data_IF_177086024528
#
_entry.id   IF_177086024528
#
_cell.length_a   1.000
_cell.length_b   1.000
_cell.length_c   1.000
_cell.angle_alpha   90.00
_cell.angle_beta   90.00
_cell.angle_gamma   90.00
#
_symmetry.space_group_name_H-M   'P 1'
#
loop_
_entity.id
_entity.type
_entity.pdbx_description
1 polymer ?
#
# COMPACT_ATOMS: atom_id res chain seq x y z
N UNK A 1 -8.91 -0.23 7.59
CA UNK A 1 -9.15 -0.89 6.13
C UNK A 1 -9.26 0.49 5.27
N UNK A 2 -10.52 1.32 5.13
CA UNK A 2 -10.75 2.21 4.16
C UNK A 2 -9.83 3.34 3.79
N UNK A 3 -9.57 4.14 4.91
CA UNK A 3 -8.85 5.35 4.86
C UNK A 3 -7.54 4.84 4.16
N UNK A 4 -6.54 3.59 4.89
CA UNK A 4 -5.56 3.46 4.34
C UNK A 4 -5.47 2.97 3.25
N UNK A 5 -6.31 2.49 2.33
CA UNK A 5 -6.32 2.07 0.77
C UNK A 5 -6.60 3.35 -0.10
N UNK A 6 -7.23 3.98 0.28
CA UNK A 6 -7.33 4.86 -0.10
C UNK A 6 -6.57 5.85 0.02
N UNK A 7 -5.64 6.16 0.79
CA UNK A 7 -4.47 6.93 1.14
C UNK A 7 -3.42 6.29 0.23
N UNK A 8 -3.51 5.14 0.03
CA UNK A 8 -1.99 4.49 -1.24
C UNK A 8 -2.15 5.46 -2.17
N UNK A 9 -4.00 4.81 -3.09
CA UNK A 9 -4.20 5.55 -4.14
C UNK A 9 -3.67 6.83 -4.42
N UNK A 10 -4.50 7.66 -3.33
CA UNK A 10 -4.28 9.20 -3.69
C UNK A 10 -3.02 9.66 -3.41
N UNK A 11 -1.78 8.98 -2.56
CA UNK A 11 -0.01 9.55 -2.94
C UNK A 11 0.27 8.95 -4.12
N UNK A 12 -0.31 7.83 -4.85
CA UNK A 12 0.59 7.41 -5.64
C UNK A 12 -0.28 8.66 -6.55
N UNK A 13 -1.12 8.34 -7.10
CA UNK A 13 -1.77 9.61 -8.31
C UNK A 13 -1.26 11.24 -7.23
N UNK A 14 -0.73 11.53 -6.20
CA UNK A 14 0.02 13.28 -6.27
C UNK A 14 1.17 13.16 -6.23
N UNK A 15 2.11 11.68 -6.45
CA UNK A 15 3.58 11.41 -6.69
C UNK A 15 3.33 12.03 -8.34
N UNK A 16 2.92 11.46 -9.38
CA UNK A 16 2.58 11.55 -10.18
C UNK A 16 3.01 12.93 -10.77
N UNK A 17 2.02 14.08 -10.62
CA UNK A 17 2.24 15.42 -10.30
C UNK A 17 3.00 16.19 -9.72
N UNK A 18 3.77 15.32 -8.98
CA UNK A 18 5.02 16.24 -8.13
C UNK A 18 6.33 16.51 -8.41
N UNK A 19 7.10 17.71 -8.50
CA UNK A 19 8.60 17.26 -8.24
C UNK A 19 9.14 16.08 -8.05
N UNK A 20 10.37 15.96 -7.64
CA UNK A 20 10.61 14.63 -7.68
C UNK A 20 11.46 13.99 -6.09
N UNK A 21 11.29 15.27 -5.46
CA UNK A 21 11.55 15.12 -3.93
C UNK A 21 10.12 14.91 -2.97
N UNK A 22 9.20 15.40 -4.14
CA UNK A 22 8.09 15.28 -3.06
C UNK A 22 7.19 14.03 -3.42
N UNK A 23 7.24 13.58 -5.08
CA UNK A 23 7.09 12.38 -5.63
C UNK A 23 7.60 11.35 -4.88
N UNK A 24 8.85 11.15 -4.18
CA UNK A 24 9.61 10.30 -3.75
C UNK A 24 9.09 9.99 -1.97
N UNK A 25 8.89 11.56 -1.75
CA UNK A 25 8.35 11.26 0.12
C UNK A 25 6.71 11.08 -0.09
N UNK A 26 6.05 11.21 -1.69
CA UNK A 26 4.62 10.52 -1.29
C UNK A 26 4.92 9.10 -2.23
N UNK A 27 5.38 8.66 -2.94
CA UNK A 27 5.51 7.00 -2.75
C UNK A 27 6.08 6.57 -1.37
N UNK A 28 6.67 7.08 -0.57
CA UNK A 28 7.04 6.40 0.51
C UNK A 28 6.06 5.98 1.91
N UNK A 29 5.13 7.26 1.74
CA UNK A 29 3.45 7.74 2.30
C UNK A 29 2.16 6.18 1.92
N UNK A 30 2.55 6.08 0.58
CA UNK A 30 1.55 5.05 -0.52
C UNK A 30 2.52 3.92 0.37
N UNK A 31 3.69 3.69 0.17
CA UNK A 31 4.30 1.73 0.90
C UNK A 31 3.39 2.21 2.15
N UNK A 32 4.46 3.15 2.96
CA UNK A 32 3.86 2.77 4.31
C UNK A 32 1.88 2.32 4.57
N UNK A 33 1.20 3.12 3.70
CA UNK A 33 -0.58 3.33 3.89
C UNK A 33 -0.48 1.75 3.32
N UNK A 34 0.05 1.24 2.43
CA UNK A 34 -0.15 -0.12 1.64
C UNK A 34 -0.06 -1.26 3.20
N UNK A 35 1.09 -1.14 3.88
CA UNK A 35 1.69 -1.63 4.59
C UNK A 35 0.84 -1.69 5.95
N UNK A 36 -0.02 -0.74 5.91
CA UNK A 36 -1.49 -0.71 7.63
C UNK A 36 -2.35 -1.50 6.39
N UNK A 37 -2.86 -1.67 5.40
CA UNK A 37 -3.83 -2.01 4.92
C UNK A 37 -3.69 -4.12 4.90
N UNK A 38 -2.58 -4.53 4.70
CA UNK A 38 -1.59 -5.60 5.05
C UNK A 38 -2.13 -6.11 6.52
N UNK A 39 -1.42 -5.27 7.41
CA UNK A 39 -1.89 -5.25 8.82
C UNK A 39 -3.44 -5.67 8.83
N UNK A 40 -3.88 -4.93 8.59
CA UNK A 40 -5.75 -5.01 9.16
C UNK A 40 -6.30 -5.68 8.64
N UNK A 41 -5.64 -6.31 7.13
CA UNK A 41 -5.91 -7.48 6.44
C UNK A 41 -5.90 -9.15 7.51
N UNK A 42 -4.57 -8.98 7.83
CA UNK A 42 -4.04 -10.04 8.88
C UNK A 42 -5.39 -10.10 10.13
N UNK A 43 -5.50 -9.22 10.59
CA UNK A 43 -6.28 -9.09 11.58
C UNK A 43 -7.86 -9.51 11.05
N UNK A 44 -7.76 -8.96 10.21
CA UNK A 44 -9.62 -9.74 9.68
C UNK A 44 -9.61 -11.21 9.21
N UNK A 45 -8.40 -11.16 9.04
CA UNK A 45 -8.08 -13.21 8.64
C UNK A 45 -8.29 -13.48 10.14
N UNK A 46 -7.63 -13.05 11.10
CA UNK A 46 -7.25 -13.54 12.14
C UNK A 46 -9.11 -13.69 12.90
N UNK A 47 -10.03 -12.79 13.10
CA UNK A 47 -11.02 -12.29 12.95
C UNK A 47 -12.41 -13.38 12.36
N UNK A 48 -12.16 -14.16 11.60
CA UNK A 48 -12.54 -15.21 10.15
C UNK A 48 -13.11 -14.27 9.42
N UNK A 49 -13.30 -13.03 9.50
CA UNK A 49 -14.22 -12.15 8.22
C UNK A 49 -13.54 -12.24 6.89
N UNK A 50 -12.55 -12.89 6.73
CA UNK A 50 -12.06 -13.35 5.35
C UNK A 50 -11.34 -14.56 5.13
N UNK A 51 -12.02 -15.55 4.23
CA UNK A 51 -11.46 -16.58 4.05
C UNK A 51 -9.97 -16.85 3.85
N UNK A 52 -9.03 -17.64 3.85
CA UNK A 52 -7.49 -17.55 3.66
C UNK A 52 -7.23 -17.99 2.47
N UNK A 53 -8.17 -17.86 1.25
CA UNK A 53 -7.87 -18.17 -0.14
C UNK A 53 -7.58 -16.62 -0.71
N UNK A 54 -8.91 -15.80 -0.62
CA UNK A 54 -9.22 -14.55 -0.48
C UNK A 54 -8.00 -13.84 0.23
N UNK A 55 -7.72 -14.12 1.38
CA UNK A 55 -6.18 -13.70 2.13
C UNK A 55 -4.79 -13.58 1.41
N UNK A 56 -4.75 -14.45 0.96
CA UNK A 56 -3.69 -15.21 0.53
C UNK A 56 -3.47 -14.18 -0.94
N UNK A 57 -4.47 -14.29 -1.73
CA UNK A 57 -4.56 -13.19 -2.72
C UNK A 57 -4.72 -11.50 -2.64
N UNK A 58 -5.11 -11.27 -1.39
CA UNK A 58 -5.16 -9.75 -0.75
C UNK A 58 -3.76 -9.50 -0.32
N UNK A 59 -2.94 -10.39 -0.19
CA UNK A 59 -1.40 -10.41 0.69
C UNK A 59 -0.65 -10.09 -1.30
N UNK A 60 -0.73 -11.23 -1.85
CA UNK A 60 0.44 -10.96 -2.80
C UNK A 60 0.06 -9.62 -3.37
N UNK A 61 -1.55 -8.91 -3.60
CA UNK A 61 -1.57 -8.12 -4.34
C UNK A 61 -0.91 -6.58 -3.66
N UNK A 62 -0.84 -6.44 -2.05
CA UNK A 62 -0.47 -5.94 -1.34
C UNK A 62 1.39 -5.62 -1.31
N UNK A 63 2.02 -7.02 -1.80
CA UNK A 63 3.04 -7.26 -1.36
C UNK A 63 3.46 -6.56 -3.31
N UNK A 64 2.98 -6.70 -4.08
CA UNK A 64 3.39 -6.16 -5.05
C UNK A 64 3.00 -4.64 -4.83
N UNK A 65 2.36 -3.76 -4.53
CA UNK A 65 2.43 -2.28 -4.30
C UNK A 65 3.04 -1.90 -3.31
N UNK A 66 3.47 -2.74 -2.46
CA UNK A 66 4.61 -2.06 -1.40
C UNK A 66 6.04 -1.90 -2.29
N UNK A 67 5.96 -3.23 -3.29
CA UNK A 67 7.66 -3.34 -4.12
C UNK A 67 7.59 -2.23 -4.72
N UNK A 68 6.36 -2.11 -5.64
CA UNK A 68 6.53 -0.85 -6.48
C UNK A 68 6.73 0.42 -5.64
N UNK A 69 5.91 0.91 -4.90
CA UNK A 69 6.20 2.08 -3.81
C UNK A 69 7.37 2.27 -3.67
N UNK A 70 7.81 1.53 -2.76
CA UNK A 70 9.38 0.87 -2.04
C UNK A 70 10.14 1.60 -3.58
N UNK A 71 10.21 0.67 -4.51
CA UNK A 71 11.19 1.04 -5.33
C UNK A 71 11.13 2.95 -5.57
N UNK A 72 10.23 2.92 -5.95
CA UNK A 72 9.75 4.37 -6.93
C UNK A 72 10.14 5.60 -5.81
N UNK A 73 10.27 5.25 -4.32
CA UNK A 73 10.73 6.57 -3.03
C UNK A 73 11.82 6.37 -2.75
N UNK A 74 12.94 5.13 -3.50
CA UNK A 74 14.31 5.13 -3.72
C UNK A 74 15.05 4.80 -5.18
N UNK A 75 13.92 5.17 -5.81
CA UNK A 75 15.07 5.60 -7.13
C UNK A 75 16.33 7.17 -7.02
N UNK A 76 16.98 6.44 -7.46
CA UNK A 76 18.23 7.83 -7.61
C UNK A 76 18.23 9.13 -8.67
#
# INVERSE_FOLDING_TARGET
LRRAAQSVVLNIAEARGSDAGNARARFATACGSAKEVRAALHVAMDWGYLDSTMGALLEQRLDTVCAITWSLAHRR
#
